data_IF_775158342424
#
_entry.id   IF_775158342424
#
_cell.length_a   1.000
_cell.length_b   1.000
_cell.length_c   1.000
_cell.angle_alpha   90.00
_cell.angle_beta   90.00
_cell.angle_gamma   90.00
#
_symmetry.space_group_name_H-M   'P 1'
#
loop_
_entity.id
_entity.type
_entity.pdbx_description
1 polymer ?
#
# COMPACT_ATOMS: atom_id res chain seq x y z
N UNK A 1 35.03 34.14 -38.40
CA UNK A 1 33.68 34.24 -37.39
C UNK A 1 32.81 33.34 -37.93
N UNK A 2 31.92 33.07 -39.10
CA UNK A 2 30.93 32.50 -38.88
C UNK A 2 30.89 31.15 -38.89
N UNK A 3 32.10 29.95 -39.03
CA UNK A 3 32.17 28.70 -38.74
C UNK A 3 32.36 28.98 -37.20
N UNK A 4 32.91 29.52 -36.42
CA UNK A 4 33.25 29.55 -35.09
C UNK A 4 31.74 30.08 -34.44
N UNK A 5 31.18 30.75 -34.66
CA UNK A 5 29.63 30.80 -34.24
C UNK A 5 28.58 30.04 -34.71
N UNK A 6 28.80 29.03 -35.50
CA UNK A 6 27.95 27.85 -35.71
C UNK A 6 28.58 26.75 -34.76
N UNK A 7 29.43 26.59 -34.57
CA UNK A 7 29.70 25.56 -33.24
C UNK A 7 29.56 26.17 -31.97
N UNK A 8 29.61 27.27 -31.46
CA UNK A 8 29.36 27.62 -30.39
C UNK A 8 27.63 27.91 -30.23
N UNK A 9 27.28 28.45 -31.17
CA UNK A 9 25.53 28.42 -31.41
C UNK A 9 25.01 26.27 -31.31
N UNK A 10 25.88 25.77 -31.50
CA UNK A 10 25.54 24.47 -31.39
C UNK A 10 25.66 23.81 -29.94
N UNK A 11 26.77 24.17 -29.65
CA UNK A 11 27.42 23.65 -28.32
C UNK A 11 26.04 24.79 -27.50
N UNK A 12 25.41 25.59 -27.54
CA UNK A 12 24.39 26.10 -26.77
C UNK A 12 22.95 25.23 -26.48
N UNK A 13 22.63 25.03 -27.96
CA UNK A 13 21.62 24.05 -28.39
C UNK A 13 21.77 22.86 -27.57
N UNK A 14 23.18 21.92 -27.50
CA UNK A 14 23.24 20.82 -27.10
C UNK A 14 23.05 20.83 -25.56
N UNK A 15 23.53 21.74 -25.16
CA UNK A 15 23.19 22.02 -23.55
C UNK A 15 22.23 22.50 -23.30
N UNK A 16 21.01 23.16 -24.08
CA UNK A 16 20.16 23.56 -23.74
C UNK A 16 19.00 22.15 -23.69
N UNK A 17 19.32 21.32 -25.01
CA UNK A 17 18.84 19.91 -25.50
C UNK A 17 18.93 19.48 -24.00
N UNK A 18 20.25 19.15 -23.69
CA UNK A 18 20.75 18.20 -22.59
C UNK A 18 20.26 18.51 -20.83
N UNK A 19 19.95 19.96 -20.88
CA UNK A 19 18.93 20.31 -19.83
C UNK A 19 17.57 20.60 -19.67
N UNK A 20 17.03 20.30 -20.71
CA UNK A 20 15.43 19.71 -21.06
C UNK A 20 15.45 18.76 -20.73
N UNK A 21 16.31 17.46 -21.57
CA UNK A 21 16.08 16.06 -21.37
C UNK A 21 16.18 15.64 -19.89
N UNK A 22 17.12 16.25 -18.80
CA UNK A 22 17.36 15.87 -17.47
C UNK A 22 16.60 16.49 -16.59
N UNK A 23 15.90 17.56 -17.11
CA UNK A 23 14.66 18.03 -15.83
C UNK A 23 13.22 17.18 -16.67
N UNK A 24 13.48 16.46 -17.76
CA UNK A 24 11.99 15.91 -18.00
C UNK A 24 12.59 14.15 -17.16
N UNK A 25 13.42 13.88 -17.47
CA UNK A 25 14.02 12.26 -17.00
C UNK A 25 13.22 12.49 -15.14
N UNK A 26 13.98 13.78 -14.67
CA UNK A 26 13.74 14.13 -13.32
C UNK A 26 12.23 14.23 -12.73
N UNK A 27 11.02 14.89 -13.71
CA UNK A 27 9.77 15.02 -13.43
C UNK A 27 9.54 13.13 -13.64
N UNK A 28 10.02 12.75 -14.67
CA UNK A 28 9.10 11.21 -14.85
C UNK A 28 9.57 10.33 -13.76
N UNK A 29 10.24 10.35 -13.61
CA UNK A 29 11.41 9.38 -11.96
C UNK A 29 10.45 10.36 -10.29
N UNK A 30 10.33 11.31 -10.57
CA UNK A 30 9.29 12.06 -9.29
C UNK A 30 8.15 11.38 -9.50
N UNK A 31 7.44 11.33 -10.45
CA UNK A 31 5.86 10.48 -10.99
C UNK A 31 5.95 9.40 -10.69
N UNK A 32 7.33 8.37 -10.95
CA UNK A 32 7.22 6.97 -10.59
C UNK A 32 7.14 6.71 -8.78
N UNK A 33 8.03 7.51 -8.35
CA UNK A 33 8.29 7.34 -7.38
C UNK A 33 6.93 7.62 -6.39
N UNK A 34 6.35 8.98 -6.81
CA UNK A 34 4.54 9.19 -6.35
C UNK A 34 3.90 8.24 -6.66
N UNK A 35 3.67 7.48 -7.53
CA UNK A 35 2.74 6.25 -8.44
C UNK A 35 3.43 5.01 -7.55
N UNK A 36 4.03 4.57 -7.00
CA UNK A 36 5.23 3.42 -6.39
C UNK A 36 4.43 3.86 -5.04
N UNK A 37 4.69 4.82 -4.35
CA UNK A 37 4.20 5.30 -2.61
C UNK A 37 2.88 5.12 -2.69
N UNK A 38 2.04 5.50 -3.70
CA UNK A 38 0.45 5.51 -4.01
C UNK A 38 -0.17 4.16 -3.83
N UNK A 39 0.59 3.47 -4.54
CA UNK A 39 0.16 1.84 -4.73
C UNK A 39 0.56 1.01 -3.41
N UNK A 40 1.84 0.93 -3.06
CA UNK A 40 1.57 0.74 -1.99
C UNK A 40 0.91 0.90 -1.08
N UNK A 41 0.86 2.21 -0.59
CA UNK A 41 -0.57 2.87 0.74
C UNK A 41 -1.53 2.18 0.72
N UNK A 42 -2.17 2.21 -0.92
CA UNK A 42 -3.51 1.78 -1.23
C UNK A 42 -3.43 0.31 -0.95
N UNK A 43 -2.52 -0.32 -1.09
CA UNK A 43 -2.21 -1.60 -0.93
C UNK A 43 -2.15 -2.34 0.65
N UNK A 44 -1.86 -1.79 1.69
CA UNK A 44 -1.98 -1.62 3.10
C UNK A 44 -3.06 -1.23 3.51
N UNK A 45 -3.60 0.41 3.01
CA UNK A 45 -5.26 0.38 3.29
C UNK A 45 -6.20 -0.94 3.16
N UNK A 46 -5.98 -1.73 1.79
CA UNK A 46 -6.72 -2.61 1.52
C UNK A 46 -6.23 -3.83 2.50
N UNK A 47 -5.22 -4.10 2.58
CA UNK A 47 -5.24 -5.48 3.91
C UNK A 47 -5.52 -4.91 5.26
N UNK A 48 -5.14 -3.49 5.68
CA UNK A 48 -5.94 -3.18 6.98
C UNK A 48 -7.80 -3.36 7.22
N UNK A 49 -8.13 -2.49 5.88
CA UNK A 49 -9.45 -2.77 5.84
C UNK A 49 -10.26 -4.31 6.40
N UNK A 50 -9.56 -5.13 5.72
CA UNK A 50 -9.98 -6.44 6.25
C UNK A 50 -10.07 -7.02 7.67
N UNK A 51 -9.59 -6.01 8.47
CA UNK A 51 -9.56 -6.14 10.22
C UNK A 51 -10.26 -4.99 11.04
N UNK A 52 -11.18 -3.91 9.73
CA UNK A 52 -11.39 -2.57 10.52
C UNK A 52 -10.46 -1.99 10.29
N UNK A 53 -9.65 -1.30 10.48
CA UNK A 53 -8.32 -0.59 10.34
C UNK A 53 -8.38 0.11 8.80
N UNK A 54 -7.40 1.48 9.17
CA UNK A 54 -7.08 2.05 8.53
C UNK A 54 -5.36 2.45 8.55
N UNK A 55 -4.81 2.83 7.71
CA UNK A 55 -3.75 3.79 7.73
C UNK A 55 -3.63 5.43 7.78
N UNK A 56 -3.30 5.58 9.11
CA UNK A 56 -3.59 7.28 9.24
C UNK A 56 -2.02 8.07 9.09
N UNK A 57 -0.98 7.60 9.23
CA UNK A 57 0.26 7.73 8.49
C UNK A 57 1.19 7.18 7.66
N UNK A 58 1.65 7.25 6.69
CA UNK A 58 2.54 6.66 5.75
C UNK A 58 3.29 7.25 5.16
N UNK A 59 4.87 7.01 5.74
CA UNK A 59 5.67 7.55 4.57
C UNK A 59 7.14 6.12 4.09
N UNK A 60 7.52 6.78 3.02
CA UNK A 60 8.71 5.47 3.06
C UNK A 60 10.15 6.33 3.32
N UNK A 61 10.95 5.90 3.90
CA UNK A 61 12.13 6.59 4.39
C UNK A 61 13.51 5.06 4.49
N UNK A 62 14.79 5.36 3.69
CA UNK A 62 15.56 4.79 3.11
C UNK A 62 14.46 3.52 2.57
N UNK A 63 14.24 2.94 2.09
CA UNK A 63 13.35 1.99 1.83
C UNK A 63 12.56 1.41 2.24
N UNK A 64 12.82 1.27 3.72
CA UNK A 64 11.52 1.55 4.93
C UNK A 64 10.11 2.14 4.71
N UNK A 65 9.12 0.97 5.10
CA UNK A 65 7.61 1.69 4.89
C UNK A 65 7.58 1.82 6.64
N UNK A 66 7.06 3.17 6.81
CA UNK A 66 6.74 3.69 7.83
C UNK A 66 5.39 3.67 8.38
N UNK A 67 4.65 3.32 9.22
CA UNK A 67 2.93 3.22 8.58
C UNK A 67 2.37 3.13 10.36
N UNK A 68 1.18 5.03 10.33
CA UNK A 68 0.44 4.20 11.46
C UNK A 68 -1.03 3.70 11.03
N UNK A 69 -1.57 2.57 12.05
CA UNK A 69 -2.79 2.61 11.78
C UNK A 69 -3.86 3.19 12.93
N UNK A 70 -4.99 3.53 12.46
CA UNK A 70 -6.05 3.66 12.94
C UNK A 70 -6.82 2.52 12.98
N UNK A 71 -7.24 1.82 14.33
CA UNK A 71 -8.50 1.10 14.77
C UNK A 71 -9.93 1.26 14.69
N UNK A 72 -11.05 0.64 13.98
CA UNK A 72 -11.99 0.82 13.61
C UNK A 72 -12.86 0.12 14.85
N UNK A 73 -13.92 0.47 14.96
CA UNK A 73 -14.21 -0.09 16.44
C UNK A 73 -14.85 -1.81 16.54
N UNK A 74 -14.82 -2.01 15.07
CA UNK A 74 -14.98 -4.36 15.30
C UNK A 74 -13.13 -4.07 15.02
N UNK A 75 -12.37 -3.77 15.27
CA UNK A 75 -10.98 -3.97 15.17
C UNK A 75 -10.62 -5.31 16.61
N UNK A 76 -11.18 -4.76 17.56
CA UNK A 76 -10.95 -5.90 18.77
C UNK A 76 -11.59 -7.02 18.32
N UNK A 77 -12.44 -7.34 17.99
CA UNK A 77 -13.42 -8.18 18.40
C UNK A 77 -12.95 -8.96 17.14
N UNK A 78 -12.71 -8.63 15.65
CA UNK A 78 -11.91 -9.37 14.47
C UNK A 78 -11.19 -9.98 14.81
N UNK A 79 -10.05 -9.20 15.45
CA UNK A 79 -8.58 -10.02 16.18
C UNK A 79 -8.97 -10.96 17.04
N UNK A 80 -9.39 -11.03 18.16
CA UNK A 80 -10.08 -11.87 19.27
C UNK A 80 -10.63 -13.09 18.41
N UNK A 81 -11.36 -12.72 17.23
CA UNK A 81 -12.23 -14.55 16.16
C UNK A 81 -10.94 -14.77 15.74
N UNK A 82 -10.32 -14.01 15.07
CA UNK A 82 -9.63 -14.57 13.85
C UNK A 82 -8.46 -15.31 14.92
N UNK A 83 -7.74 -14.96 15.95
CA UNK A 83 -6.95 -15.59 16.55
C UNK A 83 -7.56 -16.74 17.45
N UNK A 84 -8.72 -17.29 17.76
CA UNK A 84 -9.64 -18.43 18.34
C UNK A 84 -9.31 -19.09 17.85
N UNK A 85 -9.47 -18.85 15.94
CA UNK A 85 -9.71 -19.15 15.09
C UNK A 85 -8.29 -19.60 14.33
N UNK A 86 -6.93 -19.84 15.01
CA UNK A 86 -5.82 -19.83 15.12
C UNK A 86 -4.99 -19.10 14.15
N UNK A 87 -5.32 -18.21 13.20
CA UNK A 87 -4.93 -16.86 12.74
C UNK A 87 -3.75 -16.38 13.48
N UNK A 88 -3.75 -16.06 14.46
CA UNK A 88 -2.66 -15.48 15.27
C UNK A 88 -2.05 -14.18 14.31
N UNK A 89 -3.02 -13.43 14.81
CA UNK A 89 -2.66 -11.97 13.77
C UNK A 89 -2.42 -10.82 15.03
N UNK A 90 -1.37 -10.10 14.40
CA UNK A 90 -0.84 -8.72 15.42
C UNK A 90 -1.35 -7.78 14.35
N UNK A 91 -1.45 -6.40 14.88
CA UNK A 91 -1.57 -5.09 14.24
C UNK A 91 0.06 -4.07 15.22
N UNK A 92 0.95 -4.08 14.43
CA UNK A 92 2.09 -3.69 15.12
C UNK A 92 2.31 -2.48 14.35
N UNK A 93 2.41 -1.13 14.60
CA UNK A 93 2.92 0.10 14.09
C UNK A 93 4.02 0.48 13.02
N UNK A 94 4.81 -1.01 13.24
CA UNK A 94 6.52 -0.91 12.67
C UNK A 94 6.97 -1.92 12.12
N UNK A 95 7.39 -1.56 10.93
CA UNK A 95 8.48 -2.65 10.41
C UNK A 95 7.43 -3.55 9.31
N UNK A 96 7.88 -4.31 8.81
CA UNK A 96 7.71 -4.91 7.61
C UNK A 96 6.15 -6.50 7.83
N UNK A 97 6.13 -5.86 8.96
CA UNK A 97 4.47 -6.97 9.17
C UNK A 97 3.22 -6.59 8.15
N UNK A 98 3.40 -5.45 7.21
CA UNK A 98 2.78 -5.68 6.14
C UNK A 98 3.06 -7.00 5.38
N UNK A 99 3.87 -8.01 5.52
CA UNK A 99 4.01 -9.55 4.62
C UNK A 99 3.11 -9.97 5.85
N UNK A 100 2.98 -10.32 6.85
CA UNK A 100 2.10 -11.36 8.07
C UNK A 100 0.88 -10.82 7.73
N UNK A 101 0.51 -9.33 7.53
CA UNK A 101 -1.22 -9.31 7.25
C UNK A 101 -1.46 -10.04 5.40
N UNK A 102 -0.41 -9.69 4.49
CA UNK A 102 -0.61 -10.19 3.19
C UNK A 102 -0.51 -12.01 3.10
N UNK A 103 0.29 -12.21 3.85
CA UNK A 103 0.12 -14.07 4.21
C UNK A 103 -0.79 -14.31 4.85
N UNK A 104 -1.63 -13.43 6.02
CA UNK A 104 -2.59 -14.12 6.11
C UNK A 104 -4.09 -14.16 5.13
N UNK A 105 -4.35 -12.83 4.74
CA UNK A 105 -4.92 -12.91 3.69
C UNK A 105 -4.82 -13.76 2.64
N UNK A 106 -3.87 -13.86 2.01
CA UNK A 106 -3.15 -14.76 1.12
C UNK A 106 -3.91 -16.44 1.76
N UNK A 107 -3.71 -16.83 3.08
CA UNK A 107 -3.95 -18.60 3.71
C UNK A 107 -5.56 -18.23 3.80
N UNK A 108 -5.96 -17.04 4.24
CA UNK A 108 -7.45 -16.99 4.45
C UNK A 108 -8.61 -17.47 3.39
N UNK A 109 -7.95 -16.68 2.14
CA UNK A 109 -8.37 -16.47 0.80
C UNK A 109 -8.50 -18.42 0.50
N UNK A 110 -7.22 -18.84 0.15
CA UNK A 110 -7.30 -20.42 -0.06
C UNK A 110 -8.33 -20.82 0.87
N UNK A 111 -8.40 -20.67 2.40
CA UNK A 111 -9.19 -21.96 3.09
C UNK A 111 -10.69 -21.80 2.89
N UNK A 112 -10.92 -20.08 2.40
CA UNK A 112 -12.44 -20.23 2.39
C UNK A 112 -12.86 -19.61 0.98
N UNK A 113 -12.36 -19.76 -0.27
CA UNK A 113 -12.38 -20.17 -2.09
C UNK A 113 -12.27 -18.71 -2.14
N UNK A 114 -12.33 -17.56 -1.48
CA UNK A 114 -12.79 -16.62 -2.19
C UNK A 114 -11.67 -15.76 -3.34
N UNK A 115 -12.79 -16.06 -4.45
CA UNK A 115 -12.60 -15.35 -5.88
C UNK A 115 -12.77 -13.95 -6.23
N UNK A 116 -11.50 -12.82 -6.74
CA UNK A 116 -12.04 -12.19 -7.11
C UNK A 116 -10.70 -10.83 -7.16
N UNK A 117 -11.05 -9.73 -7.78
CA UNK A 117 -10.04 -8.60 -7.71
C UNK A 117 -10.09 -7.81 -6.49
N UNK A 118 -10.97 -7.46 -6.13
CA UNK A 118 -11.14 -6.62 -4.82
C UNK A 118 -10.94 -7.29 -3.23
N UNK A 119 -9.77 -7.90 -3.00
CA UNK A 119 -8.97 -8.94 -2.11
C UNK A 119 -9.56 -8.66 -0.67
N UNK A 120 -9.23 -6.99 -0.42
CA UNK A 120 -9.89 -7.29 0.99
C UNK A 120 -11.01 -7.01 2.12
N UNK A 121 -12.09 -6.22 0.91
CA UNK A 121 -13.19 -6.27 1.02
C UNK A 121 -14.04 -7.44 1.17
N UNK A 122 -13.75 -8.07 0.32
CA UNK A 122 -14.16 -9.65 0.26
C UNK A 122 -14.06 -10.26 1.51
N UNK A 123 -12.85 -10.31 2.04
CA UNK A 123 -12.27 -11.12 3.02
C UNK A 123 -12.71 -10.09 4.13
N UNK A 124 -13.06 -8.70 4.15
CA UNK A 124 -13.40 -8.51 5.69
C UNK A 124 -15.27 -8.90 5.48
N UNK A 125 -16.01 -8.86 4.70
CA UNK A 125 -17.04 -9.12 4.55
C UNK A 125 -17.81 -10.48 4.67
N UNK A 126 -16.61 -11.57 4.37
CA UNK A 126 -16.44 -13.23 4.78
C UNK A 126 -16.34 -13.06 6.21
N UNK A 127 -15.44 -12.57 6.80
CA UNK A 127 -14.65 -12.50 8.30
C UNK A 127 -16.00 -12.08 9.36
N UNK A 128 -16.62 -10.89 8.55
CA UNK A 128 -18.32 -10.76 9.12
C UNK A 128 -19.44 -11.69 9.48
N UNK A 129 -19.37 -12.22 8.25
CA UNK A 129 -20.41 -13.23 7.93
C UNK A 129 -20.25 -14.28 8.94
N UNK A 130 -18.73 -15.10 9.28
CA UNK A 130 -18.47 -16.06 9.66
C UNK A 130 -18.69 -15.32 11.39
N UNK A 131 -17.94 -14.68 11.96
CA UNK A 131 -18.81 -13.80 13.29
C UNK A 131 -19.77 -13.83 13.46
N UNK A 132 -20.72 -13.40 12.54
CA UNK A 132 -22.05 -13.38 13.03
C UNK A 132 -22.72 -14.52 13.26
N UNK A 133 -22.34 -15.65 12.05
CA UNK A 133 -22.66 -17.18 12.59
C UNK A 133 -22.41 -17.78 13.69
N UNK A 134 -21.45 -17.06 14.28
CA UNK A 134 -21.35 -17.62 15.74
C UNK A 134 -21.71 -16.36 16.99
N UNK A 135 -22.50 -15.73 16.20
CA UNK A 135 -23.28 -14.33 17.44
C UNK A 135 -22.56 -13.51 17.91
N UNK A 136 -21.28 -12.98 17.20
CA UNK A 136 -20.61 -11.49 17.33
C UNK A 136 -21.94 -10.60 16.40
N UNK A 137 -21.53 -9.23 17.01
CA UNK A 137 -22.74 -8.28 16.47
C UNK A 137 -21.45 -7.44 16.14
N UNK A 138 -21.58 -6.54 14.96
CA UNK A 138 -21.21 -6.14 14.30
C UNK A 138 -21.34 -4.30 14.12
N UNK A 139 -20.68 -3.38 15.45
CA UNK A 139 -21.12 -1.66 14.56
C UNK A 139 -20.83 -1.30 14.02
N UNK A 140 -21.71 -0.41 13.43
CA UNK A 140 -21.97 0.38 11.99
C UNK A 140 -21.64 1.84 12.12
#
# INVERSE_FOLDING_TARGET
MDRLNKRFTLIVLVSIFISIYSCYSILRMSNAIYNTKLLINLDMNMYLLSLDCQVSEFEIRNGEIIYSVKMGPNTNEIMKYLNSEGYYISIKEKNNKAKQLIDFQKYYRSKNNIKGMYKGVYIRDKIREDMTKVGYQWEY
#
